data_IF_574553346961
#
_entry.id   IF_574553346961
#
_cell.length_a   1.000
_cell.length_b   1.000
_cell.length_c   1.000
_cell.angle_alpha   90.00
_cell.angle_beta   90.00
_cell.angle_gamma   90.00
#
_symmetry.space_group_name_H-M   'P 1'
#
loop_
_entity.id
_entity.type
_entity.pdbx_description
1 polymer ?
#
# COMPACT_ATOMS: atom_id res chain seq x y z
N UNK A 1 3.34 -7.40 14.11
CA UNK A 1 2.33 -8.89 14.23
C UNK A 1 1.20 -8.42 14.30
N UNK A 2 0.12 -9.07 13.76
CA UNK A 2 -1.15 -8.88 13.64
C UNK A 2 -1.59 -9.52 14.86
N UNK A 3 -3.04 -8.61 15.63
CA UNK A 3 -3.46 -8.93 16.79
C UNK A 3 -4.15 -10.24 16.67
N UNK A 4 -4.53 -11.20 17.33
CA UNK A 4 -5.21 -12.84 16.91
C UNK A 4 -6.70 -12.18 17.11
N UNK A 5 -6.85 -10.95 17.80
CA UNK A 5 -8.59 -10.67 17.04
C UNK A 5 -8.71 -10.14 15.71
N UNK A 6 -8.00 -9.45 15.18
CA UNK A 6 -7.77 -9.61 13.31
C UNK A 6 -7.53 -10.41 12.46
N UNK A 7 -6.17 -11.40 13.18
CA UNK A 7 -6.19 -12.37 12.40
C UNK A 7 -7.38 -13.66 12.50
N UNK A 8 -8.28 -13.57 13.54
CA UNK A 8 -9.87 -14.12 13.20
C UNK A 8 -10.89 -13.81 11.99
N UNK A 9 -10.67 -12.36 12.23
CA UNK A 9 -11.57 -11.36 11.37
C UNK A 9 -11.23 -12.39 9.67
N UNK A 10 -9.67 -12.06 9.65
CA UNK A 10 -9.30 -12.57 8.49
C UNK A 10 -8.94 -14.16 7.84
N UNK A 11 -9.06 -15.12 8.92
CA UNK A 11 -9.06 -16.13 9.13
C UNK A 11 -9.74 -17.37 8.09
N UNK A 12 -11.24 -16.62 7.79
CA UNK A 12 -12.24 -17.17 6.57
C UNK A 12 -11.57 -17.27 4.98
N UNK A 13 -10.67 -16.35 4.91
CA UNK A 13 -10.16 -15.85 3.51
C UNK A 13 -8.84 -17.07 3.31
N UNK A 14 -8.16 -17.59 4.78
CA UNK A 14 -7.46 -19.00 4.42
C UNK A 14 -7.66 -19.83 4.20
N UNK A 15 -9.24 -20.47 4.03
CA UNK A 15 -9.61 -21.46 4.05
C UNK A 15 -9.42 -22.48 2.94
N UNK A 16 -9.29 -21.83 1.38
CA UNK A 16 -9.27 -22.58 0.35
C UNK A 16 -7.70 -22.51 -0.56
N UNK A 17 -6.57 -21.95 0.55
CA UNK A 17 -5.57 -21.77 0.43
C UNK A 17 -4.39 -23.16 0.42
N UNK A 18 -3.95 -23.95 -0.79
CA UNK A 18 -3.33 -24.64 -0.43
C UNK A 18 -2.20 -24.68 0.22
N UNK A 19 -1.31 -25.51 1.24
CA UNK A 19 -1.03 -24.89 2.28
C UNK A 19 0.55 -25.22 1.55
N UNK A 20 1.35 -25.52 0.62
CA UNK A 20 2.12 -25.29 0.06
C UNK A 20 2.19 -23.40 -0.26
N UNK A 21 1.22 -22.49 -0.75
CA UNK A 21 0.79 -21.58 -0.71
C UNK A 21 1.31 -21.16 0.49
N UNK A 22 0.33 -21.40 1.54
CA UNK A 22 0.30 -20.95 2.83
C UNK A 22 1.34 -21.16 3.43
N UNK A 23 2.44 -22.01 3.34
CA UNK A 23 3.91 -21.62 3.77
C UNK A 23 4.38 -21.06 3.16
N UNK A 24 4.56 -20.05 1.99
CA UNK A 24 5.16 -18.96 1.78
C UNK A 24 4.59 -17.79 2.11
N UNK A 25 3.51 -17.34 2.02
CA UNK A 25 2.98 -16.69 2.87
C UNK A 25 3.07 -16.04 4.43
N UNK A 26 3.06 -17.57 5.35
CA UNK A 26 3.66 -17.70 6.50
C UNK A 26 5.18 -17.37 6.45
N UNK A 27 5.95 -18.05 5.92
CA UNK A 27 7.30 -17.01 5.44
C UNK A 27 7.44 -16.00 5.62
N UNK A 28 6.51 -14.87 4.63
CA UNK A 28 6.91 -13.62 3.87
C UNK A 28 6.36 -12.91 5.07
N UNK A 29 5.23 -13.39 5.78
CA UNK A 29 4.87 -12.47 6.98
C UNK A 29 5.18 -12.40 8.47
N UNK A 30 6.16 -13.76 8.55
CA UNK A 30 7.45 -13.85 9.87
C UNK A 30 8.44 -13.01 9.59
N UNK A 31 8.66 -12.74 8.46
CA UNK A 31 10.06 -12.29 7.74
C UNK A 31 8.94 -10.52 7.37
N UNK A 32 8.47 -9.91 7.54
CA UNK A 32 7.79 -9.11 6.75
C UNK A 32 8.51 -7.46 6.75
N UNK A 33 9.40 -7.56 7.82
CA UNK A 33 10.58 -6.88 6.74
C UNK A 33 11.33 -7.11 5.54
N UNK A 34 11.47 -8.10 5.97
CA UNK A 34 12.41 -8.24 4.13
C UNK A 34 11.65 -7.96 3.23
N UNK A 35 10.37 -8.35 3.08
CA UNK A 35 9.52 -8.33 1.99
C UNK A 35 8.35 -7.29 1.80
N UNK A 36 8.18 -6.60 2.79
CA UNK A 36 7.63 -5.12 2.65
C UNK A 36 7.90 -4.51 3.25
N UNK A 37 8.46 -2.65 3.07
CA UNK A 37 8.29 -2.02 3.67
C UNK A 37 7.09 -0.88 4.10
N UNK A 38 6.83 -0.79 5.30
CA UNK A 38 5.72 0.20 5.07
C UNK A 38 6.56 1.79 5.65
N UNK A 39 6.02 2.86 5.17
CA UNK A 39 6.49 4.49 5.37
C UNK A 39 6.03 3.95 7.41
N UNK A 40 6.90 4.88 7.66
CA UNK A 40 7.06 5.67 9.19
C UNK A 40 6.20 6.46 9.76
N UNK A 41 5.48 7.38 8.72
CA UNK A 41 4.40 8.08 9.23
C UNK A 41 3.22 8.08 8.14
N UNK A 42 1.81 8.32 8.76
CA UNK A 42 0.66 8.48 7.94
C UNK A 42 0.77 9.73 7.80
N UNK A 43 0.51 10.03 6.41
CA UNK A 43 0.21 11.48 5.43
C UNK A 43 -0.83 11.93 4.52
N UNK A 44 -1.44 12.64 4.13
CA UNK A 44 -2.20 12.64 3.08
C UNK A 44 -1.08 13.86 2.14
N UNK A 45 -0.13 13.64 1.07
CA UNK A 45 0.52 14.60 0.58
C UNK A 45 0.20 15.26 -0.62
N UNK A 46 -0.68 14.97 -1.58
CA UNK A 46 -1.59 15.55 -2.67
C UNK A 46 -3.17 15.24 -2.21
N UNK A 47 -4.10 16.15 -1.57
CA UNK A 47 -4.97 15.46 -1.70
C UNK A 47 -5.77 16.25 -3.39
N UNK A 48 -6.89 14.96 -3.24
CA UNK A 48 -7.76 15.07 -4.18
C UNK A 48 -7.14 14.48 -5.75
N UNK A 49 -5.63 14.95 -5.88
CA UNK A 49 -4.86 13.70 -6.61
C UNK A 49 -5.36 12.27 -7.12
N UNK A 50 -5.53 11.83 -7.46
CA UNK A 50 -5.60 10.35 -8.47
C UNK A 50 -5.19 9.88 -9.53
N UNK A 51 -4.87 8.74 -9.84
CA UNK A 51 -4.18 8.24 -11.43
C UNK A 51 -4.88 8.98 -12.07
N UNK A 52 -3.49 9.48 -12.99
CA UNK A 52 -4.03 9.98 -14.44
C UNK A 52 -3.54 9.28 -15.61
N UNK A 53 -4.44 9.22 -16.74
CA UNK A 53 -3.89 8.33 -17.75
C UNK A 53 -2.66 8.20 -18.35
N UNK A 54 -2.19 7.34 -18.67
CA UNK A 54 -0.94 7.30 -19.82
C UNK A 54 -0.59 8.75 -20.87
N UNK A 55 -1.88 8.98 -21.01
CA UNK A 55 -1.14 10.40 -21.48
C UNK A 55 -1.50 11.50 -21.45
N UNK A 56 -1.63 11.41 -19.80
CA UNK A 56 -2.13 12.75 -19.36
C UNK A 56 -0.74 13.24 -18.57
N UNK A 57 -0.41 13.83 -18.11
CA UNK A 57 0.77 14.50 -16.84
C UNK A 57 -0.15 15.77 -16.07
N UNK A 58 0.79 15.04 -14.92
CA UNK A 58 0.53 15.98 -13.32
C UNK A 58 0.66 17.38 -13.85
N UNK A 59 0.10 18.59 -13.51
CA UNK A 59 0.82 19.60 -13.43
C UNK A 59 2.16 19.47 -12.52
N UNK A 60 3.57 20.45 -12.56
CA UNK A 60 4.70 20.64 -11.85
C UNK A 60 4.21 20.95 -10.69
N UNK A 61 3.53 21.77 -10.68
CA UNK A 61 2.90 22.83 -9.44
C UNK A 61 2.67 21.79 -8.44
N UNK A 62 1.80 20.13 -7.99
CA UNK A 62 1.17 19.77 -7.16
C UNK A 62 2.50 19.11 -6.42
N UNK A 63 4.03 19.49 -6.65
CA UNK A 63 4.92 19.32 -5.81
C UNK A 63 5.41 20.48 -5.29
N UNK A 64 4.86 21.38 -5.51
CA UNK A 64 5.49 22.69 -4.68
C UNK A 64 5.29 22.74 -3.22
N UNK A 65 4.46 22.35 -2.51
CA UNK A 65 4.08 22.29 -0.94
C UNK A 65 5.84 21.52 -0.35
N UNK A 66 5.98 20.22 -1.19
CA UNK A 66 7.15 19.42 -0.32
C UNK A 66 8.06 19.58 -1.38
N UNK A 67 8.22 20.65 -2.08
CA UNK A 67 9.73 20.30 -3.31
C UNK A 67 10.81 20.98 -2.27
N UNK A 68 11.15 21.43 -0.81
CA UNK A 68 12.13 21.24 -0.15
C UNK A 68 12.59 20.42 0.51
N UNK A 69 11.26 19.30 0.87
CA UNK A 69 11.43 17.89 1.38
C UNK A 69 12.17 16.71 0.19
N UNK A 70 11.47 17.14 -1.01
CA UNK A 70 11.96 16.17 -2.24
C UNK A 70 13.22 16.50 -2.47
N UNK A 71 13.76 17.65 -2.40
CA UNK A 71 15.04 18.20 -2.41
C UNK A 71 16.23 17.42 -1.37
N UNK A 72 15.54 17.74 -0.41
CA UNK A 72 16.57 17.35 1.00
C UNK A 72 16.77 15.62 0.97
N UNK A 73 15.36 14.84 0.63
CA UNK A 73 15.91 13.24 0.28
C UNK A 73 16.05 12.96 -0.93
N UNK A 74 16.69 14.06 -2.21
CA UNK A 74 16.79 13.32 -3.60
C UNK A 74 16.19 12.74 -4.06
N UNK A 75 14.79 12.85 -3.92
CA UNK A 75 13.46 12.48 -4.56
C UNK A 75 13.31 13.41 -5.96
N UNK A 76 13.42 12.49 -6.79
CA UNK A 76 12.91 13.14 -8.17
C UNK A 76 11.69 12.79 -8.39
N UNK A 77 10.63 13.78 -9.24
CA UNK A 77 10.16 12.84 -10.13
C UNK A 77 10.03 12.22 -11.55
N UNK A 78 9.51 11.03 -11.30
CA UNK A 78 9.78 10.22 -12.52
C UNK A 78 8.59 10.42 -13.42
N UNK A 79 7.34 11.60 -13.80
CA UNK A 79 6.83 11.81 -14.28
C UNK A 79 6.04 10.65 -15.22
N UNK A 80 5.56 9.34 -14.86
CA UNK A 80 4.81 8.54 -14.74
C UNK A 80 3.82 8.72 -14.18
N UNK A 81 2.39 7.48 -13.85
CA UNK A 81 1.26 8.04 -13.61
C UNK A 81 0.84 7.93 -12.53
N UNK A 82 1.73 6.63 -11.89
CA UNK A 82 1.67 6.39 -10.62
C UNK A 82 2.87 7.37 -9.41
N UNK A 83 3.66 8.33 -10.21
CA UNK A 83 4.10 9.05 -9.07
C UNK A 83 4.06 9.49 -8.07
N UNK A 84 2.56 10.26 -8.41
CA UNK A 84 2.50 11.36 -6.88
C UNK A 84 2.60 9.78 -5.25
N UNK A 85 2.05 8.61 -5.88
CA UNK A 85 2.19 7.69 -4.70
C UNK A 85 3.27 7.58 -4.30
N UNK A 86 4.02 7.28 -5.54
CA UNK A 86 6.12 7.08 -5.29
C UNK A 86 6.53 7.99 -4.55
N UNK A 87 6.07 9.23 -4.52
CA UNK A 87 6.89 10.47 -3.91
C UNK A 87 6.28 10.50 -2.75
N UNK A 88 4.70 10.20 -2.34
CA UNK A 88 4.50 10.29 -1.19
C UNK A 88 4.56 9.30 -0.22
N UNK A 89 4.60 8.44 -0.74
CA UNK A 89 5.76 7.25 -0.36
C UNK A 89 7.30 7.24 0.65
N UNK A 90 7.83 7.53 -0.42
CA UNK A 90 9.07 7.95 0.14
C UNK A 90 9.13 9.66 0.94
N UNK A 91 8.65 10.44 0.91
CA UNK A 91 8.36 11.60 1.55
C UNK A 91 7.91 10.79 3.17
N UNK A 92 7.18 10.21 3.24
CA UNK A 92 6.92 9.41 4.43
C UNK A 92 7.53 8.18 5.02
N UNK A 93 8.44 7.89 4.18
CA UNK A 93 9.27 6.81 4.72
C UNK A 93 11.01 6.96 5.18
N UNK A 94 11.34 6.50 5.99
CA UNK A 94 12.98 6.48 6.40
C UNK A 94 13.61 5.48 5.30
N UNK A 95 13.19 4.94 4.59
CA UNK A 95 13.87 3.80 3.94
C UNK A 95 13.01 3.18 2.50
N UNK A 96 13.90 3.80 1.80
CA UNK A 96 13.08 2.79 0.70
C UNK A 96 14.29 1.97 -0.27
N UNK A 97 13.98 0.63 -0.47
CA UNK A 97 14.67 -0.46 -0.71
C UNK A 97 15.25 0.19 -2.15
N UNK A 98 16.52 -0.30 -2.45
CA UNK A 98 17.21 0.13 -3.34
C UNK A 98 17.02 -0.77 -4.64
N UNK A 99 16.74 -0.31 -5.78
CA UNK A 99 16.83 -1.86 -6.65
C UNK A 99 18.07 -2.23 -7.38
N UNK A 100 18.05 -3.55 -6.90
CA UNK A 100 19.04 -4.49 -7.37
C UNK A 100 19.08 -4.16 -9.30
N UNK A 101 20.51 -4.37 -9.88
CA UNK A 101 20.67 -3.82 -11.07
C UNK A 101 19.94 -3.85 -12.42
N UNK A 102 18.74 -4.62 -12.46
CA UNK A 102 17.88 -5.19 -13.14
C UNK A 102 16.44 -4.28 -13.36
N UNK A 103 16.16 -3.38 -14.20
CA UNK A 103 14.79 -2.92 -14.22
C UNK A 103 13.52 -3.63 -14.17
N UNK A 104 13.35 -4.65 -14.25
CA UNK A 104 11.79 -5.38 -14.43
C UNK A 104 11.74 -6.05 -13.47
N UNK A 105 12.38 -6.59 -12.35
CA UNK A 105 11.95 -7.24 -11.00
C UNK A 105 12.68 -6.51 -10.24
N UNK A 106 11.69 -5.49 -9.21
CA UNK A 106 12.23 -4.27 -8.32
C UNK A 106 10.84 -4.19 -7.39
N UNK A 107 11.80 -3.22 -6.12
CA UNK A 107 10.89 -3.02 -5.16
C UNK A 107 9.78 -1.93 -5.63
N UNK A 108 8.79 -2.21 -5.71
CA UNK A 108 8.07 -0.79 -6.01
C UNK A 108 7.09 -0.28 -4.80
N UNK A 109 6.68 0.56 -5.30
CA UNK A 109 5.34 1.23 -4.20
C UNK A 109 4.13 0.65 -5.10
N UNK A 110 3.43 -0.34 -3.58
CA UNK A 110 1.79 -0.71 -4.13
C UNK A 110 0.74 -0.31 -3.28
N UNK A 111 -0.19 -0.05 -3.74
CA UNK A 111 -1.59 0.41 -2.82
C UNK A 111 -1.78 -0.69 -2.37
N UNK A 112 -2.31 -1.15 -1.62
CA UNK A 112 -2.64 -2.28 -0.25
C UNK A 112 -4.21 -2.30 -0.83
N UNK A 113 -5.12 -1.02 -1.28
CA UNK A 113 -6.33 -0.81 -1.46
C UNK A 113 -6.09 -0.74 -3.26
N UNK A 114 -6.43 -1.58 -3.67
CA UNK A 114 -6.47 -2.15 -5.74
C UNK A 114 -7.67 -1.85 -6.15
N UNK A 115 -8.40 -2.24 -5.52
CA UNK A 115 -9.88 -3.01 -5.89
C UNK A 115 -10.23 -4.14 -5.70
N UNK A 116 -9.18 -4.99 -5.53
CA UNK A 116 -9.37 -6.44 -5.94
C UNK A 116 -9.61 -7.40 -4.22
N UNK A 117 -10.14 -8.07 -4.57
CA UNK A 117 -10.23 -9.16 -2.84
C UNK A 117 -11.11 -8.56 -2.24
N UNK A 118 -12.51 -7.90 -2.28
CA UNK A 118 -13.26 -6.83 -1.59
C UNK A 118 -14.14 -8.18 -0.69
N UNK A 119 -14.04 -7.37 0.54
CA UNK A 119 -14.79 -8.24 1.83
C UNK A 119 -15.83 -9.35 2.05
N UNK A 120 -15.98 -10.51 2.66
CA UNK A 120 -17.02 -11.68 2.08
C UNK A 120 -18.30 -10.67 2.12
N UNK A 121 -18.25 -9.65 3.00
CA UNK A 121 -19.76 -9.46 3.45
C UNK A 121 -19.95 -8.11 1.90
N UNK A 122 -18.96 -7.56 1.47
CA UNK A 122 -19.27 -6.27 0.42
C UNK A 122 -19.09 -6.93 -0.49
N UNK A 123 -19.30 -6.07 -1.83
CA UNK A 123 -19.32 -6.55 -3.01
C UNK A 123 -18.13 -5.33 -3.82
N UNK A 124 -17.81 -4.43 -2.59
CA UNK A 124 -16.83 -3.46 -3.81
C UNK A 124 -16.28 -3.09 -2.44
N UNK A 125 -14.52 -2.90 -2.44
CA UNK A 125 -13.51 -2.10 -2.03
C UNK A 125 -12.51 -1.13 -2.82
N UNK A 126 -12.21 -0.15 -1.70
CA UNK A 126 -12.05 1.04 -2.30
C UNK A 126 -10.45 0.36 -2.99
N UNK A 127 -10.74 1.39 -4.16
CA UNK A 127 -9.87 1.41 -5.28
C UNK A 127 -8.54 2.34 -5.43
N UNK A 128 -7.93 2.64 -4.62
CA UNK A 128 -7.02 3.68 -4.14
C UNK A 128 -6.70 4.76 -5.28
N UNK A 129 -6.02 4.50 -6.47
CA UNK A 129 -6.03 4.61 -7.76
C UNK A 129 -7.36 5.47 -7.85
N UNK A 130 -8.20 5.16 -7.77
CA UNK A 130 -9.05 5.94 -8.36
C UNK A 130 -9.93 7.17 -7.41
N UNK A 131 -9.41 7.27 -6.00
CA UNK A 131 -9.74 8.07 -5.12
C UNK A 131 -8.65 9.10 -4.77
N UNK A 132 -8.85 10.49 -5.08
CA UNK A 132 -8.35 11.63 -3.93
C UNK A 132 -7.77 11.53 -3.07
N UNK A 133 -8.27 10.96 -1.70
CA UNK A 133 -8.14 10.64 -0.37
C UNK A 133 -7.16 9.98 -0.26
N UNK A 134 -6.89 8.97 -1.00
CA UNK A 134 -6.10 7.35 -0.49
C UNK A 134 -4.88 7.46 -1.88
N UNK A 135 -5.43 7.80 -2.88
CA UNK A 135 -3.70 7.80 -3.84
C UNK A 135 -2.68 8.02 -3.46
N UNK A 136 -2.43 9.23 -2.70
CA UNK A 136 -1.23 9.47 -1.80
C UNK A 136 -1.51 9.67 -0.43
N UNK A 137 -2.01 8.89 -0.23
CA UNK A 137 -2.03 8.38 1.45
C UNK A 137 -0.96 7.30 1.97
N UNK A 138 -0.03 7.75 2.43
CA UNK A 138 0.93 6.86 2.72
C UNK A 138 0.67 5.62 3.49
N UNK A 139 -0.31 5.74 4.40
CA UNK A 139 -0.66 4.34 5.27
C UNK A 139 -1.66 3.32 4.13
N UNK A 140 -1.94 3.97 3.07
CA UNK A 140 -2.63 2.71 1.75
C UNK A 140 -1.23 2.62 0.88
N UNK A 141 0.03 2.75 1.56
CA UNK A 141 1.36 2.41 0.49
C UNK A 141 2.32 1.76 1.24
N UNK A 142 2.57 0.80 0.35
CA UNK A 142 3.99 0.10 0.70
C UNK A 142 5.06 -0.01 -0.36
N UNK A 143 6.18 0.02 -0.16
CA UNK A 143 7.68 -0.79 -1.05
C UNK A 143 7.40 -2.10 -0.83
N UNK A 144 7.18 -2.95 -2.01
CA UNK A 144 6.97 -4.21 -1.62
C UNK A 144 8.30 -5.09 -2.28
N UNK A 145 8.21 -6.28 -1.96
CA UNK A 145 9.18 -7.50 -2.87
C UNK A 145 8.86 -7.87 -3.83
N UNK A 146 9.03 -8.28 -5.01
CA UNK A 146 8.39 -9.04 -6.11
C UNK A 146 7.64 -10.18 -5.13
N UNK A 147 8.33 -11.15 -4.42
CA UNK A 147 7.50 -12.13 -3.66
C UNK A 147 6.17 -11.99 -3.24
N UNK A 148 6.38 -11.05 -2.46
CA UNK A 148 5.03 -10.53 -1.63
C UNK A 148 4.07 -9.99 -2.58
N UNK A 149 4.63 -8.87 -3.60
CA UNK A 149 3.59 -8.51 -4.66
C UNK A 149 2.61 -9.68 -5.23
N UNK A 150 3.75 -10.71 -5.56
CA UNK A 150 3.01 -11.91 -5.95
C UNK A 150 1.85 -12.12 -5.28
N UNK A 151 1.98 -12.47 -4.00
CA UNK A 151 0.98 -12.92 -3.04
C UNK A 151 0.38 -11.91 -2.95
N UNK A 152 0.15 -10.75 -3.06
CA UNK A 152 -0.84 -9.92 -2.95
C UNK A 152 -1.84 -9.50 -4.01
N UNK A 153 -1.45 -9.82 -5.13
CA UNK A 153 -2.30 -10.42 -6.51
C UNK A 153 -2.63 -11.44 -6.39
N UNK A 154 -2.42 -12.31 -6.35
CA UNK A 154 -3.20 -14.11 -6.25
C UNK A 154 -3.94 -14.37 -4.66
N UNK A 155 -3.46 -13.88 -3.73
CA UNK A 155 -4.42 -14.12 -2.44
C UNK A 155 -5.07 -13.18 -1.50
N UNK A 156 -6.12 -13.09 -1.17
CA UNK A 156 -6.94 -12.29 -1.02
C UNK A 156 -6.78 -12.19 0.29
N UNK A 157 -6.36 -13.32 0.97
CA UNK A 157 -5.99 -13.38 2.60
C UNK A 157 -4.91 -12.38 2.48
N UNK A 158 -3.26 -12.64 1.81
CA UNK A 158 -2.45 -11.94 1.88
C UNK A 158 -2.55 -10.56 1.71
N UNK A 159 -3.43 -10.18 0.62
CA UNK A 159 -4.15 -8.74 0.69
C UNK A 159 -4.75 -7.84 1.89
N UNK A 160 -5.48 -8.57 2.54
CA UNK A 160 -5.94 -8.52 3.90
C UNK A 160 -4.83 -8.20 5.17
N UNK A 161 -4.14 -9.20 5.12
CA UNK A 161 -2.95 -9.32 6.14
C UNK A 161 -2.45 -7.92 5.88
N UNK A 162 -1.97 -7.60 4.76
CA UNK A 162 -1.41 -5.76 4.62
C UNK A 162 -2.57 -4.94 5.02
N UNK A 163 -3.60 -5.14 4.64
CA UNK A 163 -4.79 -4.12 4.69
C UNK A 163 -4.55 -3.80 6.99
N UNK A 164 -4.68 -5.02 7.25
CA UNK A 164 -4.88 -5.35 8.38
C UNK A 164 -3.59 -4.63 9.57
N UNK A 165 -2.30 -5.27 8.79
CA UNK A 165 -1.40 -4.70 9.38
C UNK A 165 -1.45 -3.09 9.39
N UNK A 166 -1.91 -2.62 8.35
CA UNK A 166 -1.93 -1.09 7.93
C UNK A 166 -3.15 -0.33 9.02
N UNK A 167 -4.13 -0.94 9.47
CA UNK A 167 -4.89 -0.59 10.18
C UNK A 167 -4.14 -0.63 11.76
N UNK A 168 -3.53 -1.58 12.24
CA UNK A 168 -2.85 -1.72 13.49
C UNK A 168 -1.39 -0.18 13.51
N UNK A 169 -1.06 -0.45 12.16
CA UNK A 169 0.45 0.70 12.23
C UNK A 169 -0.40 2.11 12.58
N UNK A 170 -1.30 2.53 11.80
CA UNK A 170 -2.18 3.85 10.99
C UNK A 170 -3.50 4.37 11.70
N UNK A 171 -3.84 3.05 11.79
CA UNK A 171 -5.79 2.94 12.45
C UNK A 171 -6.41 3.29 10.51
N UNK A 172 -5.66 2.94 9.61
CA UNK A 172 -5.87 3.03 7.85
C UNK A 172 -6.80 2.01 7.93
N UNK A 173 -8.00 2.29 7.61
CA UNK A 173 -9.40 0.81 7.41
C UNK A 173 -10.41 1.75 6.15
N UNK A 174 -10.29 2.16 5.44
CA UNK A 174 -10.93 2.84 4.33
C UNK A 174 -12.48 2.32 4.13
N UNK A 175 -12.37 0.74 4.74
CA UNK A 175 -13.59 -0.04 4.45
C UNK A 175 -14.13 -0.25 5.33
N UNK A 176 -13.76 0.24 6.21
CA UNK A 176 -14.48 -0.27 8.19
C UNK A 176 -14.52 -1.57 8.22
N UNK A 177 -14.03 -2.52 7.91
CA UNK A 177 -13.87 -3.93 8.49
C UNK A 177 -12.96 -4.18 9.72
N UNK A 178 -11.92 -3.12 10.23
CA UNK A 178 -11.13 -4.01 11.48
C UNK A 178 -11.96 -2.73 12.55
N UNK A 179 -12.14 -1.50 12.16
CA UNK A 179 -12.70 -0.77 13.29
C UNK A 179 -14.10 -0.44 13.36
N UNK A 180 -14.97 -0.63 14.71
CA UNK A 180 -16.32 -0.28 14.88
C UNK A 180 -16.90 1.18 14.68
N UNK A 181 -15.57 2.12 14.34
CA UNK A 181 -15.75 3.72 14.19
C UNK A 181 -15.81 4.09 12.75
N UNK A 182 -16.04 4.41 11.76
CA UNK A 182 -16.04 5.07 10.23
C UNK A 182 -14.86 5.61 10.24
N UNK A 183 -13.72 5.26 9.60
CA UNK A 183 -12.89 5.61 9.35
C UNK A 183 -12.66 7.18 8.46
N UNK A 184 -11.76 8.00 8.87
CA UNK A 184 -12.12 9.23 8.44
C UNK A 184 -10.15 9.62 8.05
N UNK A 185 -9.95 10.01 6.63
CA UNK A 185 -8.75 10.23 6.32
C UNK A 185 -8.02 11.32 6.53
N UNK A 186 -8.11 11.62 7.62
CA UNK A 186 -7.56 13.02 8.26
C UNK A 186 -8.47 14.36 7.64
#
# INVERSE_FOLDING_TARGET
>A
MISPYIANIIADMAADIDEEYMFVIRHVTRNWDKFVKWPSVQNLYFPAIHRMKATESYPSTIYDEHLTKMQERNIKSRKWTNDPAAIAYQLSSDVYPKRQKKASIHWHVRHIYDGQFPWTSNKVTLHAVKSGDHFTHSAGLVAIHPIADALADEFGYFAWLLRAEAYERFGYDPDNIFSSSVYNPL
#
